data_IF_454058828512
#
_entry.id   IF_454058828512
#
_cell.length_a   1.000
_cell.length_b   1.000
_cell.length_c   1.000
_cell.angle_alpha   90.00
_cell.angle_beta   90.00
_cell.angle_gamma   90.00
#
_symmetry.space_group_name_H-M   'P 1'
#
loop_
_entity.id
_entity.type
_entity.pdbx_description
1 polymer ?
#
# COMPACT_ATOMS: atom_id res chain seq x y z
N UNK A 1 -23.31 15.02 -11.00
CA UNK A 1 -21.83 14.74 -10.99
C UNK A 1 -21.56 14.07 -10.16
N UNK A 2 -20.48 12.96 -10.73
CA UNK A 2 -20.45 11.90 -9.93
C UNK A 2 -18.74 11.70 -8.88
N UNK A 3 -18.46 11.53 -7.81
CA UNK A 3 -17.14 11.71 -7.33
C UNK A 3 -16.60 10.42 -7.40
N UNK A 4 -15.77 10.41 -8.37
CA UNK A 4 -15.11 8.71 -8.10
C UNK A 4 -13.68 8.87 -7.26
N UNK A 5 -14.52 8.51 -6.20
CA UNK A 5 -13.29 7.92 -5.23
C UNK A 5 -12.19 6.73 -5.99
N UNK A 6 -11.36 6.87 -5.63
CA UNK A 6 -9.97 5.86 -5.97
C UNK A 6 -9.90 5.48 -4.62
N UNK A 7 -9.60 3.97 -4.52
CA UNK A 7 -8.94 3.56 -3.65
C UNK A 7 -7.73 2.80 -4.07
N UNK A 8 -6.85 2.18 -3.29
CA UNK A 8 -5.27 1.27 -3.02
C UNK A 8 -6.10 0.40 -2.71
N UNK A 9 -5.74 -1.06 -3.65
CA UNK A 9 -5.84 -2.60 -3.59
C UNK A 9 -4.85 -2.92 -4.21
N UNK A 10 -4.75 -3.75 -3.41
CA UNK A 10 -3.60 -5.20 -4.04
C UNK A 10 -4.04 -5.04 -5.71
N UNK A 11 -2.82 -5.83 -6.47
CA UNK A 11 -3.22 -5.94 -7.70
C UNK A 11 -3.61 -7.64 -7.74
N UNK A 12 -4.64 -7.86 -8.49
CA UNK A 12 -5.50 -9.31 -8.66
C UNK A 12 -3.88 -10.31 -8.68
N UNK A 13 -4.26 -11.30 -8.16
CA UNK A 13 -3.27 -12.79 -8.23
C UNK A 13 -2.18 -12.12 -7.32
N UNK A 14 -1.84 -11.32 -7.18
CA UNK A 14 -1.21 -10.97 -6.13
C UNK A 14 -0.81 -11.70 -4.84
N UNK A 15 0.79 -12.25 -4.70
CA UNK A 15 1.17 -13.40 -3.79
C UNK A 15 1.73 -12.56 -2.73
N UNK A 16 1.70 -12.58 -1.91
CA UNK A 16 3.09 -12.35 -0.33
C UNK A 16 2.98 -13.14 0.54
N UNK A 17 4.12 -13.55 0.64
CA UNK A 17 4.88 -14.02 2.22
C UNK A 17 5.55 -13.20 2.86
N UNK A 18 5.33 -13.39 3.93
CA UNK A 18 5.66 -12.35 5.23
C UNK A 18 6.98 -13.06 5.67
N UNK A 19 7.86 -12.64 5.94
CA UNK A 19 9.25 -12.97 6.45
C UNK A 19 9.36 -12.03 7.81
N UNK A 20 8.62 -12.26 9.29
CA UNK A 20 8.22 -11.85 10.26
C UNK A 20 9.73 -11.61 11.04
N UNK A 21 10.91 -12.26 11.04
CA UNK A 21 12.22 -11.91 10.98
C UNK A 21 12.99 -11.07 11.19
N UNK A 22 12.25 -10.41 9.97
CA UNK A 22 12.53 -9.36 9.27
C UNK A 22 12.06 -8.11 9.15
N UNK A 23 10.41 -8.07 9.53
CA UNK A 23 9.40 -7.38 9.29
C UNK A 23 8.99 -6.76 7.76
N UNK A 24 9.65 -7.88 7.04
CA UNK A 24 9.96 -7.48 5.45
C UNK A 24 8.64 -8.35 4.98
N UNK A 25 8.30 -8.66 3.60
CA UNK A 25 7.73 -9.43 2.82
C UNK A 25 8.06 -9.97 1.57
N UNK A 26 8.26 -10.62 0.96
CA UNK A 26 8.28 -10.95 -0.70
C UNK A 26 7.02 -11.11 -1.28
N UNK A 27 7.10 -10.79 -2.41
CA UNK A 27 5.54 -10.12 -2.80
C UNK A 27 5.95 -10.68 -4.31
N UNK A 28 5.19 -11.33 -4.98
CA UNK A 28 4.96 -12.45 -6.69
C UNK A 28 4.09 -10.98 -7.28
N UNK A 29 4.46 -10.95 -8.57
CA UNK A 29 3.61 -10.17 -9.14
C UNK A 29 3.45 -11.11 -10.77
N UNK A 30 2.10 -11.77 -10.76
CA UNK A 30 2.03 -13.02 -11.68
C UNK A 30 1.81 -12.21 -13.27
N UNK A 31 1.04 -10.72 -12.97
CA UNK A 31 1.41 -10.28 -14.51
C UNK A 31 2.60 -9.60 -15.24
N UNK A 32 3.27 -9.85 -14.97
CA UNK A 32 4.62 -9.90 -15.02
C UNK A 32 5.39 -10.40 -14.11
N UNK A 33 5.87 -11.66 -14.67
CA UNK A 33 6.56 -12.49 -13.07
C UNK A 33 7.70 -11.68 -12.70
N UNK A 34 7.42 -11.35 -11.40
CA UNK A 34 8.43 -10.59 -10.76
C UNK A 34 7.96 -11.05 -9.02
N UNK A 35 9.37 -11.46 -8.61
CA UNK A 35 9.92 -11.39 -7.20
C UNK A 35 10.42 -9.84 -6.53
N UNK A 36 9.61 -9.51 -5.41
CA UNK A 36 9.81 -8.46 -4.76
C UNK A 36 10.48 -8.44 -3.41
N UNK A 37 11.23 -8.17 -2.57
CA UNK A 37 11.90 -7.92 -1.20
C UNK A 37 11.23 -6.58 -0.70
N UNK A 38 10.09 -6.69 -0.03
CA UNK A 38 9.78 -5.05 0.40
C UNK A 38 10.49 -5.12 1.63
N UNK A 39 10.73 -3.68 2.35
CA UNK A 39 11.16 -3.18 3.35
C UNK A 39 10.22 -3.32 4.43
N UNK A 40 10.11 -2.62 5.84
CA UNK A 40 8.98 -2.74 6.32
C UNK A 40 8.42 -1.79 6.34
N UNK A 41 8.48 -0.44 5.83
CA UNK A 41 7.28 0.37 5.54
C UNK A 41 6.74 0.18 3.95
N UNK A 42 7.24 -0.71 3.31
CA UNK A 42 6.48 -0.90 2.12
C UNK A 42 5.57 -2.15 2.66
N UNK A 43 6.45 -2.96 3.22
CA UNK A 43 5.39 -4.45 3.69
C UNK A 43 4.15 -3.63 4.51
N UNK A 44 4.35 -2.53 5.36
CA UNK A 44 3.22 -1.88 6.07
C UNK A 44 1.97 -1.38 5.34
N UNK A 45 2.48 -0.67 4.50
CA UNK A 45 1.98 0.14 3.33
C UNK A 45 0.81 -0.89 2.93
N UNK A 46 1.24 -1.67 2.22
CA UNK A 46 0.75 -3.19 1.62
C UNK A 46 -0.30 -3.65 2.17
N UNK A 47 -0.31 -4.38 3.57
CA UNK A 47 -0.77 -4.51 4.25
C UNK A 47 -2.09 -3.82 4.83
N UNK A 48 -2.18 -1.99 4.95
CA UNK A 48 -3.08 -0.97 5.18
C UNK A 48 -3.57 -1.02 3.40
N UNK A 49 -2.89 -0.87 2.54
CA UNK A 49 -3.95 -0.88 1.07
C UNK A 49 -4.78 -1.67 1.13
N UNK A 50 -5.78 -2.09 1.50
CA UNK A 50 -7.30 -2.90 0.96
C UNK A 50 -8.32 -2.09 1.12
N UNK A 51 -8.92 -2.06 -0.45
CA UNK A 51 -9.67 -1.04 -0.59
C UNK A 51 -9.62 0.30 0.08
N UNK A 52 -8.68 1.10 0.33
CA UNK A 52 -8.73 2.15 1.18
C UNK A 52 -8.83 3.34 0.63
N UNK A 53 -8.97 4.62 0.66
CA UNK A 53 -8.81 5.75 0.18
C UNK A 53 -7.39 6.38 0.36
N UNK A 54 -7.24 7.52 -0.19
CA UNK A 54 -5.75 7.94 -0.11
C UNK A 54 -5.94 8.85 1.44
N UNK A 55 -6.80 9.20 2.23
CA UNK A 55 -7.21 9.89 3.40
C UNK A 55 -6.97 8.55 4.14
N UNK A 56 -7.88 7.67 4.08
CA UNK A 56 -8.25 6.58 5.18
C UNK A 56 -6.45 6.20 5.15
N UNK A 57 -6.33 5.80 4.23
CA UNK A 57 -4.29 5.45 4.15
C UNK A 57 -3.38 6.09 5.04
N UNK A 58 -3.73 7.65 4.62
CA UNK A 58 -2.61 8.37 5.58
C UNK A 58 -3.01 8.26 6.77
N UNK A 59 -4.28 8.10 7.51
CA UNK A 59 -4.92 8.07 8.54
C UNK A 59 -3.88 6.98 9.63
N UNK A 60 -4.58 5.65 8.44
CA UNK A 60 -4.08 4.26 9.29
C UNK A 60 -2.19 4.51 9.42
N UNK A 61 -2.00 4.64 8.52
CA UNK A 61 -0.38 4.74 8.82
C UNK A 61 0.29 5.87 9.44
N UNK A 62 -0.32 6.84 9.29
CA UNK A 62 0.06 8.13 10.61
C UNK A 62 -0.38 6.88 12.01
N UNK A 63 -1.46 6.33 12.24
CA UNK A 63 -1.70 5.91 13.53
C UNK A 63 -0.46 4.62 13.80
N UNK A 64 0.12 4.27 13.35
CA UNK A 64 0.68 3.30 13.24
C UNK A 64 1.97 3.45 13.17
N UNK A 65 2.93 4.78 13.29
CA UNK A 65 4.31 5.08 12.74
C UNK A 65 4.57 6.28 13.34
N UNK A 66 3.25 6.84 13.86
CA UNK A 66 3.56 8.31 14.87
C UNK A 66 2.93 8.09 15.81
N UNK A 67 3.83 8.79 16.97
CA UNK A 67 5.25 8.71 17.20
C UNK A 67 6.04 7.44 17.19
N UNK A 68 7.29 7.39 16.63
CA UNK A 68 7.93 8.55 16.70
C UNK A 68 8.43 9.34 15.71
N UNK A 69 7.79 9.15 14.65
CA UNK A 69 7.85 9.35 13.00
C UNK A 69 7.16 11.18 13.61
N UNK A 70 7.31 11.74 13.04
CA UNK A 70 6.40 13.38 12.72
C UNK A 70 5.60 12.73 11.72
N UNK A 71 4.60 13.50 11.61
CA UNK A 71 3.70 13.51 10.38
C UNK A 71 3.59 13.44 8.72
N UNK A 72 5.13 15.03 8.69
CA UNK A 72 5.66 15.28 8.17
C UNK A 72 6.12 14.01 7.39
N UNK A 73 7.28 13.76 8.57
CA UNK A 73 7.52 12.68 7.78
C UNK A 73 7.08 10.98 7.40
N UNK A 74 6.49 10.76 8.32
CA UNK A 74 5.40 9.48 7.94
C UNK A 74 5.02 10.15 6.41
N UNK A 75 4.16 10.73 6.36
CA UNK A 75 2.96 11.17 4.86
C UNK A 75 4.81 11.18 4.15
N UNK A 76 5.53 11.63 3.63
CA UNK A 76 6.32 11.51 2.67
C UNK A 76 6.50 10.16 2.77
N UNK A 77 7.09 9.48 3.93
CA UNK A 77 7.47 7.94 3.51
C UNK A 77 6.27 7.04 3.12
N UNK A 78 5.07 7.55 3.35
CA UNK A 78 3.80 6.58 2.84
C UNK A 78 3.68 7.14 1.03
N UNK A 79 3.78 8.49 0.70
CA UNK A 79 3.55 9.01 -0.63
C UNK A 79 4.58 8.13 -1.22
N UNK A 80 6.18 8.31 -0.65
CA UNK A 80 7.40 7.73 -1.73
C UNK A 80 6.81 6.12 -1.80
N UNK A 81 6.34 5.43 -0.99
CA UNK A 81 6.42 3.76 -0.89
C UNK A 81 5.19 3.91 -1.24
N UNK A 82 4.01 4.54 -2.15
CA UNK A 82 2.51 4.09 -2.67
C UNK A 82 3.34 4.16 -4.14
N UNK A 83 4.21 5.61 -4.88
CA UNK A 83 4.49 5.31 -6.22
C UNK A 83 5.61 4.29 -6.26
N UNK A 84 6.29 3.67 -5.42
CA UNK A 84 6.92 2.83 -5.81
C UNK A 84 5.92 1.65 -5.79
N UNK A 85 5.19 1.31 -4.83
CA UNK A 85 4.19 -0.16 -4.87
C UNK A 85 3.35 0.30 -5.82
N UNK A 86 3.00 0.93 -6.68
CA UNK A 86 2.27 1.20 -8.15
C UNK A 86 2.88 1.12 -9.19
N UNK A 87 4.23 2.12 -9.43
CA UNK A 87 4.71 1.46 -10.28
C UNK A 87 5.50 0.27 -10.59
N UNK A 88 5.65 -0.95 -9.53
CA UNK A 88 6.01 -1.86 -9.74
C UNK A 88 4.97 -2.50 -9.75
N UNK A 89 3.71 -2.39 -10.04
CA UNK A 89 2.43 -3.30 -9.99
C UNK A 89 2.15 -4.22 -8.92
N UNK A 90 2.02 -3.86 -8.03
CA UNK A 90 2.08 -4.11 -6.69
C UNK A 90 0.31 -3.98 -5.94
N UNK A 91 0.10 -2.85 -6.02
CA UNK A 91 -0.41 -2.18 -5.70
C UNK A 91 -1.42 -1.20 -6.64
N UNK A 92 -2.81 -1.33 -7.20
CA UNK A 92 -3.09 -0.50 -7.79
C UNK A 92 -4.19 0.83 -7.44
N UNK A 93 -4.56 1.18 -8.21
CA UNK A 93 -5.83 2.50 -7.64
C UNK A 93 -6.90 1.90 -9.06
N UNK A 94 -8.27 2.02 -7.97
CA UNK A 94 -9.32 1.25 -8.72
C UNK A 94 -10.20 2.36 -8.47
N UNK A 95 -11.71 2.47 -9.04
CA UNK A 95 -12.60 3.17 -8.18
C UNK A 95 -13.33 2.48 -7.14
N UNK A 96 -13.24 3.19 -6.52
CA UNK A 96 -14.25 2.81 -5.50
C UNK A 96 -15.85 2.63 -6.01
N UNK A 97 -16.06 1.21 -5.37
CA UNK A 97 -17.27 0.16 -5.93
C UNK A 97 -18.55 1.06 -5.08
N UNK A 98 -19.26 1.81 -5.53
CA UNK A 98 -20.51 2.60 -4.79
C UNK A 98 -21.48 1.64 -5.25
N UNK A 99 -21.96 0.94 -3.97
CA UNK A 99 -23.23 0.29 -3.89
C UNK A 99 -24.00 1.30 -4.39
N UNK A 100 -25.33 0.70 -5.20
CA UNK A 100 -26.42 1.80 -5.81
C UNK A 100 -27.48 0.87 -5.64
#
# INVERSE_FOLDING_TARGET
MSFHREVYRKTAGLRMRPVPELSTCIVFTPAQPQLFNLNPHACLILQLAADRTHDDLVRSYLARVAPPLTELVAKRQLEEGLRQLVYNGIIELAPAELET
#
